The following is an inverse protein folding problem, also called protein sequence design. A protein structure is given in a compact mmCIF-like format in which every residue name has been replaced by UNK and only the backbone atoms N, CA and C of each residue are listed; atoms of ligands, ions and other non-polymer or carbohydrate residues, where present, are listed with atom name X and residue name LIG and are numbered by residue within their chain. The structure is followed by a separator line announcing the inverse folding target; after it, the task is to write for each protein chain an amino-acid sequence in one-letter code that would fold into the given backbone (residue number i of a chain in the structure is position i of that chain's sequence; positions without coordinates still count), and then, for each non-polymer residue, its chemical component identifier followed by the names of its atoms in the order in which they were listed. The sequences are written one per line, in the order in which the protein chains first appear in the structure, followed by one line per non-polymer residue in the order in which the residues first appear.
data_IF_391343125084
#
_entry.id   IF_391343125084
#
_cell.length_a   1.000
_cell.length_b   1.000
_cell.length_c   1.000
_cell.angle_alpha   90.00
_cell.angle_beta   90.00
_cell.angle_gamma   90.00
#
_symmetry.space_group_name_H-M   'P 1'
#
loop_
_entity.id
_entity.type
_entity.pdbx_description
1 polymer ?
#
# COMPACT_ATOMS: atom_id res chain seq x y z
N UNK A 1 4.09 13.34 7.87
CA UNK A 1 3.20 11.79 7.72
C UNK A 1 4.28 11.16 8.41
N UNK A 2 3.46 10.19 9.05
CA UNK A 2 3.87 9.30 10.08
C UNK A 2 4.31 7.74 9.37
N UNK A 3 5.45 7.11 9.80
CA UNK A 3 6.42 6.12 9.28
C UNK A 3 4.84 4.44 9.91
N UNK A 4 5.09 3.47 8.55
CA UNK A 4 4.35 2.54 8.66
C UNK A 4 4.41 1.94 9.90
N UNK A 5 3.82 2.00 10.89
CA UNK A 5 3.95 1.26 12.07
C UNK A 5 4.00 -0.32 12.04
N UNK A 6 3.70 -1.16 11.56
CA UNK A 6 3.56 -2.68 10.89
C UNK A 6 4.42 -3.26 9.60
N UNK A 7 5.28 -4.32 10.12
CA UNK A 7 6.12 -5.07 9.31
C UNK A 7 5.90 -5.17 8.03
N UNK A 8 6.55 -4.77 7.02
CA UNK A 8 6.45 -5.23 5.72
C UNK A 8 7.13 -6.63 5.65
N UNK A 9 6.08 -7.34 4.66
CA UNK A 9 5.83 -8.75 4.81
C UNK A 9 6.26 -8.94 3.09
N UNK A 10 5.88 -7.93 1.94
CA UNK A 10 6.54 -8.45 1.21
C UNK A 10 6.45 -7.06 -0.04
N UNK A 11 7.43 -7.05 -0.65
CA UNK A 11 7.46 -6.32 -1.97
C UNK A 11 7.63 -7.01 -3.33
N UNK A 12 6.65 -6.46 -4.45
CA UNK A 12 6.69 -7.21 -5.75
C UNK A 12 6.38 -5.86 -6.83
N UNK A 13 6.44 -6.47 -7.78
CA UNK A 13 6.60 -5.52 -8.96
C UNK A 13 5.35 -6.14 -9.96
N UNK A 14 4.48 -4.55 -10.11
CA UNK A 14 3.25 -5.04 -11.46
C UNK A 14 3.30 -3.59 -12.19
N UNK A 15 3.42 -3.91 -13.75
CA UNK A 15 3.43 -3.25 -14.48
C UNK A 15 3.89 -1.86 -14.15
N UNK A 16 5.04 -1.46 -13.81
CA UNK A 16 6.41 -0.68 -13.59
C UNK A 16 6.21 0.05 -11.87
N UNK A 17 4.90 -0.47 -11.57
CA UNK A 17 4.42 0.22 -9.59
C UNK A 17 5.17 -1.10 -8.74
N UNK A 18 5.47 -0.30 -8.14
CA UNK A 18 5.93 -1.41 -6.89
C UNK A 18 5.11 -1.11 -5.52
N UNK A 19 5.05 -2.47 -5.09
CA UNK A 19 3.95 -2.74 -4.19
C UNK A 19 4.08 -3.04 -2.87
N UNK A 20 3.73 -2.82 -2.07
CA UNK A 20 4.21 -3.01 -0.58
C UNK A 20 2.68 -3.64 0.36
N UNK A 21 2.88 -5.33 0.54
CA UNK A 21 2.36 -5.16 1.92
C UNK A 21 2.44 -5.59 3.46
N UNK A 22 1.71 -4.95 4.02
CA UNK A 22 1.76 -4.66 5.27
C UNK A 22 0.65 -5.50 6.34
N UNK A 23 1.45 -5.81 7.83
CA UNK A 23 0.46 -6.65 8.74
C UNK A 23 -0.65 -5.41 8.85
N UNK A 24 -1.41 -5.68 10.17
CA UNK A 24 -2.16 -4.40 10.59
C UNK A 24 -2.63 -5.34 12.01
N UNK A 25 -2.71 -4.11 12.75
CA UNK A 25 -3.27 -4.64 14.07
C UNK A 25 -3.95 -6.10 14.08
N UNK A 26 -4.84 -6.13 13.04
CA UNK A 26 -5.97 -7.19 13.12
C UNK A 26 -4.57 -8.51 12.94
N UNK A 27 -5.46 -9.29 13.47
CA UNK A 27 -4.77 -10.79 13.37
C UNK A 27 -5.55 -11.18 12.00
N UNK A 28 -4.59 -11.51 11.04
CA UNK A 28 -5.05 -12.05 9.41
C UNK A 28 -5.59 -10.94 8.61
N UNK A 29 -5.32 -9.91 8.95
CA UNK A 29 -5.77 -8.82 7.96
C UNK A 29 -4.24 -7.97 7.74
N UNK A 30 -4.82 -7.33 6.66
CA UNK A 30 -3.43 -6.88 5.80
C UNK A 30 -3.25 -5.39 4.89
N UNK A 31 -2.73 -4.38 4.48
CA UNK A 31 -3.00 -3.66 3.94
C UNK A 31 -2.15 -4.01 2.44
N UNK A 32 -2.17 -3.17 1.52
CA UNK A 32 -1.20 -3.51 0.46
C UNK A 32 -1.37 -1.53 -0.01
N UNK A 33 0.38 -1.29 -0.19
CA UNK A 33 0.43 0.48 -0.33
C UNK A 33 1.12 -0.18 -1.85
N UNK A 34 0.72 0.94 -2.71
CA UNK A 34 1.79 1.42 -4.00
C UNK A 34 2.78 2.37 -3.63
N UNK A 35 4.13 2.29 -3.85
CA UNK A 35 4.77 3.42 -3.86
C UNK A 35 4.62 4.55 -4.89
N UNK A 36 4.77 5.77 -4.50
CA UNK A 36 4.48 6.92 -5.61
C UNK A 36 5.92 6.38 -6.44
N UNK A 37 4.95 6.86 -8.16
CA UNK A 37 6.28 7.71 -8.73
C UNK A 37 5.91 9.08 -8.76
N UNK A 38 6.98 9.28 -10.27
CA UNK A 38 7.22 10.86 -10.36
C UNK A 38 6.06 11.72 -10.95
N UNK A 39 4.76 10.64 -11.28
CA UNK A 39 3.14 11.30 -11.55
C UNK A 39 2.49 11.34 -10.59
N UNK A 40 2.88 10.99 -9.76
CA UNK A 40 1.74 10.49 -8.54
C UNK A 40 1.95 11.09 -6.81
N UNK A 41 3.64 11.70 -6.78
CA UNK A 41 3.75 12.10 -5.77
C UNK A 41 2.54 13.72 -5.20
N UNK A 42 2.00 14.15 -5.98
CA UNK A 42 1.60 15.26 -5.44
C UNK A 42 -0.09 14.74 -5.07
N UNK A 43 -0.25 13.86 -5.16
CA UNK A 43 -1.92 12.89 -5.03
C UNK A 43 -2.22 13.45 -3.04
N UNK A 44 -3.10 13.63 -2.78
CA UNK A 44 -3.56 14.19 -1.04
C UNK A 44 -4.21 12.60 -0.70
N UNK A 45 -4.09 12.37 0.14
CA UNK A 45 -5.52 11.26 1.04
C UNK A 45 -6.74 12.22 0.35
N UNK A 46 -7.17 12.95 0.28
CA UNK A 46 -8.55 13.18 -0.08
C UNK A 46 -8.65 13.23 -1.53
N UNK A 47 -7.47 12.76 -2.42
CA UNK A 47 -8.47 12.64 -4.06
C UNK A 47 -7.94 11.01 -4.25
N UNK A 48 -6.99 10.17 -3.36
CA UNK A 48 -7.18 8.91 -3.30
C UNK A 48 -8.51 8.37 -2.85
N UNK A 49 -9.11 8.80 -1.45
CA UNK A 49 -10.34 8.87 -1.38
C UNK A 49 -11.50 8.69 -2.37
N UNK A 50 -10.97 9.60 -2.81
CA UNK A 50 -11.89 10.29 -4.32
C UNK A 50 -11.90 9.59 -5.54
N UNK A 51 -10.86 8.48 -5.46
CA UNK A 51 -10.21 7.47 -6.73
C UNK A 51 -11.50 6.22 -5.97
N UNK A 52 -11.01 5.56 -4.85
CA UNK A 52 -11.45 4.31 -4.23
C UNK A 52 -12.58 4.90 -2.57
N UNK A 53 -13.73 4.37 -2.90
CA UNK A 53 -14.68 4.58 -1.87
C UNK A 53 -14.63 3.43 -0.61
N UNK A 54 -13.51 2.69 -1.25
CA UNK A 54 -13.33 1.73 -0.18
C UNK A 54 -12.48 2.28 0.37
N UNK A 55 -11.94 3.17 0.59
CA UNK A 55 -11.14 3.70 1.30
C UNK A 55 -11.64 4.86 2.30
N UNK A 56 -13.29 5.24 2.13
CA UNK A 56 -14.12 6.34 2.87
C UNK A 56 -13.85 5.87 4.58
N UNK A 57 -13.15 6.65 5.54
CA UNK A 57 -13.18 6.72 6.41
C UNK A 57 -12.22 6.50 7.48
N UNK A 58 -11.08 5.81 6.29
CA UNK A 58 -9.58 5.64 6.62
C UNK A 58 -8.97 6.89 6.79
N UNK A 59 -8.55 7.21 8.08
CA UNK A 59 -7.24 8.25 8.59
C UNK A 59 -6.67 8.61 7.20
N UNK A 60 -5.68 9.94 7.35
CA UNK A 60 -5.38 10.55 6.28
C UNK A 60 -3.54 10.08 6.56
N UNK A 61 -3.10 9.34 7.81
CA UNK A 61 -1.99 9.19 8.37
C UNK A 61 -1.98 7.18 7.85
N UNK A 62 -3.10 6.86 7.80
CA UNK A 62 -3.12 5.37 7.06
C UNK A 62 -3.35 5.26 5.60
N UNK A 63 -3.64 6.02 4.96
CA UNK A 63 -4.05 6.38 3.33
C UNK A 63 -2.08 6.82 2.36
N UNK A 64 -1.61 7.50 3.04
CA UNK A 64 -0.34 7.82 2.32
C UNK A 64 0.99 7.87 4.17
N UNK A 65 1.51 6.70 3.51
CA UNK A 65 2.59 6.45 4.73
C UNK A 65 3.79 6.49 3.88
N UNK A 66 4.96 6.56 4.85
CA UNK A 66 6.24 6.63 4.49
C UNK A 66 6.69 5.40 4.71
N UNK A 67 7.30 4.72 3.70
CA UNK A 67 8.10 2.96 3.94
C UNK A 67 9.65 2.98 4.62
N UNK A 68 9.66 2.55 5.78
CA UNK A 68 11.03 2.34 6.03
C UNK A 68 12.05 1.34 5.05
N UNK A 69 13.32 2.41 4.37
CA UNK A 69 14.03 2.01 3.56
C UNK A 69 13.93 2.67 1.85
N UNK A 70 12.59 3.35 1.97
CA UNK A 70 11.97 3.90 0.41
C UNK A 70 12.61 5.57 0.62
N UNK A 71 12.86 6.34 -0.50
CA UNK A 71 12.36 7.41 -0.32
C UNK A 71 11.69 7.97 -0.74
N UNK A 72 10.47 7.40 -0.64
CA UNK A 72 9.25 7.96 -1.51
C UNK A 72 8.25 7.39 -0.91
N UNK A 73 6.98 8.11 -0.63
CA UNK A 73 5.93 7.96 0.14
C UNK A 73 4.77 6.74 -0.73
N UNK A 74 3.90 5.85 0.09
CA UNK A 74 3.55 5.07 -0.31
C UNK A 74 1.62 5.36 -0.05
N UNK A 75 0.98 5.37 -0.76
CA UNK A 75 -0.57 4.83 -0.64
C UNK A 75 -1.27 4.01 -0.38
N UNK A 76 -2.44 3.99 0.07
CA UNK A 76 -3.32 2.39 0.38
C UNK A 76 -4.18 2.46 -0.75
N UNK A 77 -3.85 0.87 -1.51
CA UNK A 77 -4.71 0.63 -2.42
C UNK A 77 -6.00 -0.23 -1.97
N UNK A 78 -5.41 -1.23 -1.03
CA UNK A 78 -6.53 -2.44 -0.26
C UNK A 78 -6.28 -2.14 1.43
N UNK A 79 -7.40 -2.13 2.19
CA UNK A 79 -7.90 -1.87 3.20
C UNK A 79 -8.33 -3.00 4.02
N UNK A 80 -7.48 -3.79 4.91
CA UNK A 80 -7.85 -4.88 5.98
C UNK A 80 -8.45 -6.02 5.03
N UNK A 81 -7.77 -6.54 4.06
CA UNK A 81 -7.78 -7.82 3.64
C UNK A 81 -7.63 -9.20 3.51
N UNK A 82 -8.35 -9.97 3.55
CA UNK A 82 -8.06 -11.45 4.73
C UNK A 82 -6.74 -12.05 3.38
N UNK A 83 -5.95 -13.38 4.44
CA UNK A 83 -5.10 -13.76 3.73
C UNK A 83 -5.42 -14.35 2.57
N UNK A 84 -6.42 -14.96 1.52
CA UNK A 84 -6.74 -15.14 0.54
C UNK A 84 -6.62 -14.34 -0.32
N UNK A 85 -7.14 -13.25 0.06
CA UNK A 85 -6.96 -11.78 -1.22
C UNK A 85 -5.44 -11.69 -1.17
N UNK A 86 -4.84 -11.59 0.01
CA UNK A 86 -3.14 -11.17 -0.19
C UNK A 86 -2.67 -12.17 -0.91
N UNK A 87 -2.80 -13.39 -0.67
CA UNK A 87 -1.92 -14.86 -1.16
C UNK A 87 -2.28 -14.99 -2.54
N UNK A 88 -3.64 -14.16 -3.04
CA UNK A 88 -3.67 -14.42 -4.46
C UNK A 88 -3.10 -12.87 -5.18
N UNK A 89 -2.99 -11.73 -4.94
CA UNK A 89 -2.85 -10.75 -4.85
C UNK A 89 -0.81 -10.77 -5.10
N UNK A 90 -0.24 -11.05 -4.11
CA UNK A 90 1.24 -12.03 -4.36
C UNK A 90 1.56 -12.41 -5.66
N UNK A 91 0.36 -13.57 -5.93
CA UNK A 91 1.11 -14.51 -7.31
C UNK A 91 0.67 -13.03 -8.77
N UNK A 92 0.52 -12.49 -8.26
CA UNK A 92 0.36 -11.44 -9.58
C UNK A 92 1.82 -10.13 -9.68
N UNK A 93 1.90 -10.09 -8.86
CA UNK A 93 3.80 -9.20 -8.76
C UNK A 93 4.88 -10.75 -9.18
N UNK A 94 5.44 -9.92 -9.92
CA UNK A 94 6.67 -10.21 -10.22
C UNK A 94 7.70 -9.80 -9.08
N UNK A 95 8.67 -11.09 -8.84
CA UNK A 95 9.94 -10.65 -7.50
C UNK A 95 11.11 -9.92 -7.94
N UNK A 96 11.66 -9.26 -9.30
CA UNK A 96 12.19 -8.67 -9.29
C UNK A 96 11.75 -7.36 -10.45
N UNK A 97 12.37 -6.10 -10.08
CA UNK A 97 12.02 -4.70 -11.17
C UNK A 97 12.40 -5.35 -12.65
N UNK A 98 11.95 -5.57 -13.53
CA UNK A 98 12.74 -5.86 -14.73
C UNK A 98 13.86 -4.36 -15.17
#
# INVERSE_FOLDING_TARGET
MEPISYPLIHKGYKNENTYIVTKTETEGQFNIYQLFDEYTDYATASDIRAADTSLKGVPDEEIIVAIPGENINAFLIMNHIDIHEIESFKLTLDEDPL
#
